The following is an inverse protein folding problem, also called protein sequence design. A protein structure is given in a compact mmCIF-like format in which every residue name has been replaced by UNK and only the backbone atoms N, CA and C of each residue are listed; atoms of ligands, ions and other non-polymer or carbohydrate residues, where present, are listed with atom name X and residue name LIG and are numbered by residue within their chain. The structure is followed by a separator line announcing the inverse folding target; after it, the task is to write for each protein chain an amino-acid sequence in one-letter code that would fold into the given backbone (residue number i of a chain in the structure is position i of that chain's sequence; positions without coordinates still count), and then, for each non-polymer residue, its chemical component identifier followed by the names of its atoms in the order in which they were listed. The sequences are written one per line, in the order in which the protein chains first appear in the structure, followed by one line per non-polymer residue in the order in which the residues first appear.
data_IF_749150280155
#
_entry.id   IF_749150280155
#
_cell.length_a   1.000
_cell.length_b   1.000
_cell.length_c   1.000
_cell.angle_alpha   90.00
_cell.angle_beta   90.00
_cell.angle_gamma   90.00
#
_symmetry.space_group_name_H-M   'P 1'
#
loop_
_entity.id
_entity.type
_entity.pdbx_description
1 polymer ?
#
# COMPACT_ATOMS: atom_id res chain seq x y z
N UNK A 1 3.72 24.85 1.84
CA UNK A 1 2.38 25.09 2.14
C UNK A 1 2.13 23.05 1.94
N UNK A 2 1.20 22.89 2.14
CA UNK A 2 1.38 21.16 1.72
C UNK A 2 0.74 21.40 0.49
N UNK A 3 1.19 20.65 -0.16
CA UNK A 3 0.64 20.54 -1.84
C UNK A 3 -0.58 19.39 -1.63
N UNK A 4 -1.91 20.37 -2.26
CA UNK A 4 -3.10 20.20 -1.66
C UNK A 4 -2.88 19.16 -2.72
N UNK A 5 -3.70 17.39 -2.14
CA UNK A 5 -3.72 16.25 -3.18
C UNK A 5 -4.93 16.48 -3.78
N UNK A 6 -4.80 16.12 -4.69
CA UNK A 6 -6.51 15.82 -5.94
C UNK A 6 -7.34 14.95 -5.22
N UNK A 7 -8.78 15.46 -4.99
CA UNK A 7 -9.83 14.41 -4.16
C UNK A 7 -9.62 13.69 -5.54
N UNK A 8 -10.18 12.72 -5.28
CA UNK A 8 -10.64 11.26 -6.35
C UNK A 8 -11.12 10.65 -5.54
N UNK A 9 -13.10 10.63 -6.59
CA UNK A 9 -13.95 9.71 -5.88
C UNK A 9 -13.91 8.66 -7.25
N UNK A 10 -13.93 7.61 -6.43
CA UNK A 10 -14.08 5.97 -7.17
C UNK A 10 -15.13 5.84 -7.43
N UNK A 11 -16.13 5.99 -8.07
CA UNK A 11 -17.73 4.89 -8.53
C UNK A 11 -16.96 4.17 -9.53
N UNK A 12 -18.15 3.01 -8.77
CA UNK A 12 -17.81 1.46 -9.33
C UNK A 12 -19.00 1.01 -8.37
N UNK A 13 -18.99 -0.21 -9.06
CA UNK A 13 -20.25 -1.60 -8.51
C UNK A 13 -20.24 -2.29 -7.75
N UNK A 14 -20.54 -3.08 -6.55
CA UNK A 14 -20.17 -3.98 -5.66
C UNK A 14 -19.37 -5.05 -6.56
N UNK A 15 -19.90 -5.76 -7.57
CA UNK A 15 -19.39 -6.83 -7.45
C UNK A 15 -18.11 -6.39 -8.48
N UNK A 16 -17.31 -5.27 -8.14
CA UNK A 16 -15.65 -4.85 -8.75
C UNK A 16 -14.89 -4.46 -7.59
N UNK A 17 -15.80 -4.29 -6.18
CA UNK A 17 -15.02 -3.66 -4.93
C UNK A 17 -13.56 -4.67 -4.82
N UNK A 18 -13.47 -5.91 -4.83
CA UNK A 18 -12.28 -6.17 -4.73
C UNK A 18 -10.99 -5.62 -5.53
N UNK A 19 -11.30 -5.74 -6.83
CA UNK A 19 -10.55 -5.03 -8.03
C UNK A 19 -9.61 -3.22 -7.70
N UNK A 20 -10.69 -2.98 -7.28
CA UNK A 20 -11.17 -1.34 -6.62
C UNK A 20 -10.21 -1.54 -5.84
N UNK A 21 -10.60 -2.26 -4.66
CA UNK A 21 -9.92 -2.26 -3.32
C UNK A 21 -8.65 -2.27 -3.08
N UNK A 22 -8.01 -3.25 -4.22
CA UNK A 22 -6.92 -3.95 -3.78
C UNK A 22 -5.74 -3.74 -5.01
N UNK A 23 -6.62 -3.30 -5.88
CA UNK A 23 -5.50 -2.79 -7.18
C UNK A 23 -5.78 -1.17 -7.75
N UNK A 24 -7.08 -0.63 -7.63
CA UNK A 24 -6.89 0.59 -7.93
C UNK A 24 -6.61 1.92 -7.21
N UNK A 25 -7.44 1.51 -6.18
CA UNK A 25 -7.18 2.60 -4.94
C UNK A 25 -6.09 2.48 -4.74
N UNK A 26 -5.32 1.74 -3.88
CA UNK A 26 -3.99 2.01 -3.46
C UNK A 26 -2.65 2.39 -4.36
N UNK A 27 -3.35 2.33 -5.83
CA UNK A 27 -2.10 3.09 -6.86
C UNK A 27 -2.48 4.18 -7.05
N UNK A 28 -3.92 4.77 -7.27
CA UNK A 28 -4.13 6.23 -6.79
C UNK A 28 -4.03 7.00 -5.67
N UNK A 29 -4.05 6.62 -4.60
CA UNK A 29 -3.51 7.04 -3.49
C UNK A 29 -1.51 7.23 -2.76
N UNK A 30 -0.97 5.71 -3.33
CA UNK A 30 0.13 5.85 -3.26
C UNK A 30 0.91 6.56 -4.75
N UNK A 31 0.33 7.16 -5.75
CA UNK A 31 0.26 8.25 -6.64
C UNK A 31 0.36 9.28 -6.00
N UNK A 32 -0.15 9.95 -4.59
CA UNK A 32 -0.30 11.13 -4.61
C UNK A 32 -1.50 11.82 -4.38
N UNK A 33 -2.80 11.16 -4.78
CA UNK A 33 -4.31 11.45 -4.85
C UNK A 33 -4.77 10.93 -3.07
N UNK A 34 -5.95 11.73 -3.20
CA UNK A 34 -6.83 11.23 -1.95
C UNK A 34 -8.27 10.72 -2.64
N UNK A 35 -8.12 9.64 -2.28
CA UNK A 35 -8.98 9.12 -2.48
C UNK A 35 -10.18 8.78 -1.57
N UNK A 36 -11.40 8.18 -2.45
CA UNK A 36 -12.55 8.22 -1.53
C UNK A 36 -13.50 7.40 -2.24
N UNK A 37 -13.91 5.84 -1.65
CA UNK A 37 -14.69 5.04 -1.76
C UNK A 37 -15.64 5.25 -1.12
N UNK A 38 -16.98 4.22 -1.98
CA UNK A 38 -18.40 4.61 -1.78
C UNK A 38 -18.60 3.82 0.21
N UNK A 39 -18.88 2.66 0.30
CA UNK A 39 -19.65 2.25 1.58
C UNK A 39 -18.10 1.87 2.59
N UNK A 40 -16.74 1.99 2.03
CA UNK A 40 -15.85 2.36 3.13
C UNK A 40 -15.58 3.46 4.14
N UNK A 41 -15.48 4.67 3.06
CA UNK A 41 -15.57 6.20 3.62
C UNK A 41 -16.77 6.39 4.08
N UNK A 42 -17.95 5.83 4.11
CA UNK A 42 -19.51 6.26 4.36
C UNK A 42 -19.15 6.53 6.14
N UNK A 43 -19.98 7.02 6.87
CA UNK A 43 -20.44 8.15 8.21
C UNK A 43 -21.37 6.99 8.24
N UNK A 44 -21.66 5.98 9.31
CA UNK A 44 -22.92 5.26 9.52
C UNK A 44 -24.03 6.06 10.28
N UNK A 45 -25.20 6.14 9.94
CA UNK A 45 -26.20 6.73 10.02
C UNK A 45 -26.80 7.71 9.22
N UNK A 46 -25.83 7.67 8.15
CA UNK A 46 -26.28 8.98 6.98
C UNK A 46 -26.59 7.92 5.52
N UNK A 47 -27.56 8.48 4.56
CA UNK A 47 -28.09 8.56 4.00
C UNK A 47 -26.56 7.78 2.61
N UNK A 48 -26.22 6.73 1.95
CA UNK A 48 -24.89 6.43 1.74
C UNK A 48 -25.08 7.40 0.11
N UNK A 49 -26.72 7.44 -0.58
CA UNK A 49 -26.78 8.60 -1.55
C UNK A 49 -26.49 10.02 -1.48
N UNK A 50 -26.56 10.15 -0.33
CA UNK A 50 -26.21 12.02 -0.14
C UNK A 50 -24.65 11.74 0.42
N UNK A 51 -24.08 10.96 1.47
CA UNK A 51 -22.69 10.86 0.74
C UNK A 51 -22.13 10.76 -0.51
N UNK A 52 -22.37 9.93 -1.06
CA UNK A 52 -21.76 9.63 -2.48
C UNK A 52 -22.01 10.99 -3.67
N UNK A 53 -22.86 11.96 -3.10
CA UNK A 53 -23.30 12.99 -4.12
C UNK A 53 -22.16 14.03 -3.30
N UNK A 54 -22.03 14.18 -1.79
CA UNK A 54 -21.05 15.25 -1.50
C UNK A 54 -19.70 14.80 -1.91
N UNK A 55 -19.38 13.45 -2.17
CA UNK A 55 -17.83 13.42 -2.21
C UNK A 55 -17.82 13.26 -3.73
N UNK A 56 -19.15 13.21 -4.60
CA UNK A 56 -19.01 13.25 -6.14
C UNK A 56 -18.77 14.80 -6.13
N UNK A 57 -19.25 16.18 -5.79
CA UNK A 57 -19.68 17.13 -5.59
C UNK A 57 -18.32 17.67 -5.13
N UNK A 58 -17.66 17.11 -4.51
CA UNK A 58 -15.99 17.88 -3.60
C UNK A 58 -14.96 17.24 -4.37
N UNK A 59 -15.23 16.21 -4.86
CA UNK A 59 -13.95 15.77 -6.08
C UNK A 59 -13.76 16.38 -6.92
N UNK A 60 -12.45 16.74 -7.29
CA UNK A 60 -11.59 17.00 -8.53
C UNK A 60 -11.71 16.11 -9.72
N UNK A 61 -11.47 14.56 -9.60
CA UNK A 61 -11.93 13.54 -9.89
C UNK A 61 -12.98 12.62 -10.20
N UNK A 62 -13.74 12.30 -10.53
CA UNK A 62 -14.54 10.82 -11.01
C UNK A 62 -14.30 10.03 -11.43
N UNK A 63 -13.87 8.73 -11.44
CA UNK A 63 -13.33 7.55 -11.97
C UNK A 63 -14.60 7.21 -11.60
N UNK A 64 -14.74 6.84 -12.88
CA UNK A 64 -15.90 5.92 -13.29
C UNK A 64 -15.51 4.52 -13.97
N UNK A 65 -15.39 3.51 -12.89
CA UNK A 65 -15.51 2.00 -13.16
C UNK A 65 -16.18 0.70 -13.55
N UNK A 66 -16.75 1.35 -15.12
CA UNK A 66 -17.28 0.80 -16.09
C UNK A 66 -17.39 -0.59 -16.25
N UNK A 67 -18.29 -1.65 -16.13
CA UNK A 67 -19.12 -2.86 -16.47
C UNK A 67 -20.56 -2.75 -16.92
N UNK A 68 -20.77 -3.34 -17.07
CA UNK A 68 -22.77 -3.73 -17.48
C UNK A 68 -23.33 -3.56 -16.28
N UNK A 69 -22.92 -4.49 -15.18
CA UNK A 69 -23.54 -3.76 -13.61
C UNK A 69 -23.54 -2.42 -13.63
N UNK A 70 -22.46 -2.07 -13.16
CA UNK A 70 -22.37 -0.17 -13.14
C UNK A 70 -23.49 0.63 -13.95
N UNK A 71 -23.18 -0.04 -15.51
CA UNK A 71 -24.05 0.80 -16.45
C UNK A 71 -25.97 0.67 -15.65
N UNK A 72 -26.45 -0.44 -15.38
CA UNK A 72 -27.37 -0.86 -14.68
C UNK A 72 -27.87 -0.09 -13.42
N UNK A 73 -26.60 0.30 -12.64
CA UNK A 73 -26.91 0.84 -11.19
C UNK A 73 -26.96 2.01 -11.33
N UNK A 74 -28.46 3.14 -10.79
CA UNK A 74 -29.35 4.43 -10.86
C UNK A 74 -28.17 4.91 -10.06
N UNK A 75 -27.80 4.70 -9.25
CA UNK A 75 -26.60 5.23 -8.29
C UNK A 75 -25.65 5.46 -9.24
N UNK A 76 -24.74 4.59 -9.86
CA UNK A 76 -23.57 4.93 -10.66
C UNK A 76 -24.31 5.79 -11.80
N UNK A 77 -24.94 5.90 -12.13
CA UNK A 77 -25.97 6.40 -13.58
C UNK A 77 -25.57 7.57 -12.66
N UNK A 78 -25.75 8.30 -11.77
CA UNK A 78 -26.46 9.67 -11.03
C UNK A 78 -25.08 10.38 -11.09
N UNK A 79 -24.07 9.43 -10.79
CA UNK A 79 -22.40 10.06 -10.42
C UNK A 79 -21.92 10.53 -11.65
N UNK A 80 -21.79 10.00 -12.16
CA UNK A 80 -20.74 10.23 -13.23
C UNK A 80 -21.90 11.03 -14.83
N UNK A 81 -23.42 11.39 -14.59
CA UNK A 81 -23.64 12.25 -15.27
C UNK A 81 -23.65 13.90 -14.58
N UNK A 82 -23.83 13.23 -13.32
CA UNK A 82 -23.43 14.73 -12.34
C UNK A 82 -21.69 15.15 -12.65
N UNK A 83 -20.72 14.65 -12.42
CA UNK A 83 -19.40 15.05 -13.20
C UNK A 83 -19.28 15.42 -14.61
N UNK A 84 -19.96 15.06 -15.73
CA UNK A 84 -20.34 15.57 -16.77
C UNK A 84 -21.28 16.54 -17.10
N UNK A 85 -21.99 17.13 -16.44
CA UNK A 85 -22.47 18.37 -16.02
C UNK A 85 -21.37 19.13 -16.11
N UNK A 86 -20.63 19.02 -14.59
CA UNK A 86 -19.66 19.99 -14.47
C UNK A 86 -18.38 20.05 -15.65
N UNK A 87 -18.24 19.21 -16.32
CA UNK A 87 -17.52 19.40 -17.85
C UNK A 87 -18.20 18.94 -18.91
N UNK A 88 -19.50 19.87 -19.10
CA UNK A 88 -19.89 19.35 -20.73
C UNK A 88 -19.00 19.28 -22.13
N UNK A 89 -19.37 18.09 -22.72
CA UNK A 89 -18.35 17.65 -24.09
C UNK A 89 -17.44 17.38 -23.65
N UNK A 90 -16.61 17.49 -22.59
CA UNK A 90 -15.47 16.72 -21.75
C UNK A 90 -14.18 17.61 -22.11
N UNK A 91 -14.63 19.09 -22.43
CA UNK A 91 -13.39 19.95 -22.59
C UNK A 91 -12.46 20.21 -21.52
N UNK A 92 -12.38 19.76 -20.36
CA UNK A 92 -11.93 19.95 -19.34
C UNK A 92 -10.55 18.78 -19.58
N UNK A 93 -11.28 17.44 -19.70
CA UNK A 93 -11.04 16.51 -19.85
C UNK A 93 -10.46 15.49 -18.18
N UNK A 94 -10.28 16.57 -17.60
CA UNK A 94 -10.78 15.85 -15.79
C UNK A 94 -11.55 15.61 -15.36
N UNK A 95 -12.49 15.93 -15.29
CA UNK A 95 -14.08 15.93 -14.18
C UNK A 95 -14.44 14.66 -14.15
N UNK A 96 -14.24 13.57 -15.30
CA UNK A 96 -14.90 11.83 -15.95
C UNK A 96 -13.95 11.66 -16.21
N UNK A 97 -13.60 10.69 -15.73
CA UNK A 97 -12.16 9.78 -15.65
C UNK A 97 -12.86 8.49 -16.20
N UNK A 98 -13.18 7.67 -17.33
CA UNK A 98 -14.24 6.65 -17.44
C UNK A 98 -12.83 5.65 -17.48
N UNK A 99 -13.14 4.12 -16.37
CA UNK A 99 -12.37 3.40 -16.62
C UNK A 99 -13.04 1.80 -17.53
N UNK A 100 -12.65 1.21 -18.42
CA UNK A 100 -13.82 0.07 -18.41
C UNK A 100 -12.95 -1.29 -18.09
N UNK A 101 -13.76 -1.63 -16.82
CA UNK A 101 -13.37 -3.03 -16.53
C UNK A 101 -13.81 -3.96 -17.14
N UNK A 102 -14.95 -3.85 -17.43
CA UNK A 102 -15.46 -5.29 -18.38
C UNK A 102 -15.79 -4.78 -19.32
N UNK A 103 -16.55 -5.38 -20.42
CA UNK A 103 -16.67 -5.34 -21.84
C UNK A 103 -18.48 -4.78 -21.60
N UNK A 104 -18.90 -3.24 -22.11
CA UNK A 104 -20.08 -2.69 -22.04
C UNK A 104 -20.91 -2.59 -23.18
N UNK A 105 -21.57 -3.55 -23.64
CA UNK A 105 -22.66 -3.76 -24.53
C UNK A 105 -24.12 -3.30 -24.76
N UNK A 106 -24.83 -2.81 -25.14
CA UNK A 106 -24.10 -1.56 -26.07
C UNK A 106 -23.64 -0.58 -24.38
N UNK A 107 -22.69 0.00 -25.19
CA UNK A 107 -22.16 1.59 -24.21
C UNK A 107 -23.13 2.18 -24.65
N UNK A 108 -23.54 3.31 -23.74
CA UNK A 108 -24.57 4.89 -23.26
C UNK A 108 -24.49 5.57 -24.07
N UNK A 109 -24.99 6.14 -25.19
CA UNK A 109 -24.30 7.12 -26.04
C UNK A 109 -23.81 8.60 -25.38
N UNK A 110 -23.76 8.93 -23.98
CA UNK A 110 -23.23 9.74 -23.61
C UNK A 110 -21.91 9.72 -23.34
N UNK A 111 -21.74 8.37 -23.54
CA UNK A 111 -20.79 7.89 -23.10
C UNK A 111 -19.91 7.11 -24.91
N UNK A 112 -20.29 7.69 -25.92
CA UNK A 112 -20.07 6.84 -27.25
C UNK A 112 -20.01 7.96 -28.22
N UNK A 113 -19.22 8.22 -29.39
CA UNK A 113 -18.92 9.36 -30.29
C UNK A 113 -18.10 10.22 -30.18
N UNK A 114 -18.26 10.84 -31.05
CA UNK A 114 -16.74 12.17 -30.75
C UNK A 114 -16.84 13.12 -30.09
N UNK A 115 -17.73 13.05 -29.44
CA UNK A 115 -17.57 14.38 -28.07
C UNK A 115 -17.48 13.60 -26.65
N UNK A 116 -17.64 11.81 -27.00
CA UNK A 116 -17.22 11.28 -25.66
C UNK A 116 -16.06 11.39 -25.28
N UNK A 117 -15.67 11.22 -23.58
CA UNK A 117 -14.54 11.12 -23.32
C UNK A 117 -13.89 9.42 -23.76
N UNK A 118 -12.68 9.56 -23.62
CA UNK A 118 -11.64 8.50 -23.88
C UNK A 118 -11.69 7.87 -22.57
N UNK A 119 -12.00 6.83 -22.65
CA UNK A 119 -11.96 5.73 -21.37
C UNK A 119 -10.54 4.78 -21.88
N UNK A 120 -9.79 4.93 -20.69
CA UNK A 120 -8.95 3.31 -20.23
C UNK A 120 -9.54 2.39 -19.99
N UNK A 121 -8.77 1.59 -20.74
CA UNK A 121 -9.06 0.27 -20.80
C UNK A 121 -8.16 -0.75 -19.42
N UNK A 122 -8.75 -1.25 -18.69
CA UNK A 122 -7.91 -2.12 -17.81
C UNK A 122 -9.02 -3.33 -17.44
N UNK A 123 -9.61 -3.81 -18.92
CA UNK A 123 -10.00 -5.19 -19.12
C UNK A 123 -9.19 -6.34 -18.50
N UNK A 124 -7.93 -5.97 -19.01
CA UNK A 124 -6.69 -7.20 -19.13
C UNK A 124 -6.05 -7.08 -17.59
N UNK A 125 -6.34 -6.26 -16.52
CA UNK A 125 -5.41 -5.99 -15.51
C UNK A 125 -6.18 -7.08 -14.06
N UNK A 126 -4.99 -7.78 -13.91
CA UNK A 126 -5.14 -9.00 -13.04
C UNK A 126 -5.82 -10.06 -13.43
N UNK A 127 -5.81 -9.98 -15.00
CA UNK A 127 -6.47 -11.23 -15.04
C UNK A 127 -5.33 -11.88 -16.28
N UNK A 128 -4.30 -10.99 -17.18
CA UNK A 128 -3.85 -11.25 -18.02
C UNK A 128 -2.35 -11.20 -17.68
N UNK A 129 -1.01 -11.53 -18.50
CA UNK A 129 0.30 -11.24 -17.78
C UNK A 129 -0.07 -9.84 -18.52
N UNK A 130 0.62 -9.15 -17.83
CA UNK A 130 0.50 -7.22 -17.93
C UNK A 130 1.67 -7.17 -19.07
N UNK A 131 1.28 -6.45 -19.81
CA UNK A 131 2.06 -5.86 -21.15
C UNK A 131 2.55 -4.20 -21.25
N UNK A 132 3.38 -3.91 -22.09
CA UNK A 132 3.86 -2.82 -22.13
C UNK A 132 2.36 -2.10 -22.62
N UNK A 133 0.77 -2.11 -22.94
CA UNK A 133 0.27 -1.47 -22.90
C UNK A 133 -0.81 -1.34 -21.94
N UNK A 134 -1.16 -2.53 -21.35
CA UNK A 134 -1.45 -2.02 -19.72
C UNK A 134 -0.81 -0.81 -19.31
N UNK A 135 0.61 -1.39 -19.08
CA UNK A 135 1.34 -0.12 -18.32
C UNK A 135 1.53 1.32 -19.13
N UNK A 136 1.33 1.34 -20.12
CA UNK A 136 0.64 2.66 -20.71
C UNK A 136 -0.46 2.95 -20.37
N UNK A 137 -1.44 2.52 -20.15
CA UNK A 137 -2.93 2.90 -19.88
C UNK A 137 -3.02 3.33 -17.86
N UNK A 138 -1.76 2.55 -17.14
CA UNK A 138 -2.05 2.94 -15.50
C UNK A 138 -1.22 4.02 -16.03
N UNK A 139 0.12 4.36 -16.41
CA UNK A 139 0.68 5.69 -16.69
C UNK A 139 -0.12 6.91 -17.30
N UNK A 140 -1.26 6.96 -18.23
CA UNK A 140 -1.90 7.42 -18.53
C UNK A 140 -3.20 7.88 -17.62
N UNK A 141 -3.17 6.91 -16.56
CA UNK A 141 -4.48 7.28 -15.58
C UNK A 141 -3.70 8.03 -14.52
N UNK A 142 -2.53 7.86 -14.21
CA UNK A 142 -1.88 8.90 -13.21
C UNK A 142 -1.24 9.80 -13.88
N UNK A 143 -1.19 10.46 -14.84
CA UNK A 143 -0.90 12.03 -15.37
C UNK A 143 -2.16 12.24 -15.15
N UNK A 144 -3.30 11.77 -14.84
CA UNK A 144 -4.55 12.94 -14.70
C UNK A 144 -4.17 14.04 -13.56
N UNK A 145 -3.91 13.63 -12.42
CA UNK A 145 -3.78 14.44 -11.74
C UNK A 145 -2.13 14.54 -11.03
N UNK A 146 -1.20 14.01 -12.20
CA UNK A 146 0.36 14.41 -11.89
C UNK A 146 0.98 13.41 -11.36
N UNK A 147 0.36 12.26 -10.50
CA UNK A 147 0.92 10.96 -9.63
C UNK A 147 1.98 10.51 -10.47
N UNK A 148 2.85 9.61 -9.63
CA UNK A 148 3.58 8.69 -9.73
C UNK A 148 4.11 8.06 -8.86
N UNK A 149 4.56 6.47 -9.42
CA UNK A 149 4.82 5.83 -8.42
C UNK A 149 6.29 5.25 -8.27
N UNK A 150 7.13 6.09 -8.70
CA UNK A 150 8.35 5.96 -9.34
C UNK A 150 9.28 4.70 -9.84
N UNK A 151 8.37 3.33 -10.17
CA UNK A 151 8.26 2.67 -10.47
C UNK A 151 7.07 2.03 -11.89
N UNK A 152 7.07 0.81 -12.46
CA UNK A 152 6.41 0.43 -12.68
C UNK A 152 5.15 0.45 -12.09
N UNK A 153 3.87 0.46 -12.59
CA UNK A 153 2.34 0.40 -11.85
C UNK A 153 2.44 -1.35 -11.67
N UNK A 154 2.54 -2.07 -12.50
CA UNK A 154 2.36 -3.42 -12.10
C UNK A 154 3.55 -4.11 -11.55
N UNK A 155 4.76 -3.25 -11.42
CA UNK A 155 5.66 -3.59 -10.54
C UNK A 155 5.54 -3.71 -8.99
N UNK A 156 4.89 -2.51 -8.95
CA UNK A 156 4.53 -1.93 -7.76
C UNK A 156 3.06 -2.90 -7.01
N UNK A 157 1.99 -2.90 -8.16
CA UNK A 157 1.15 -4.20 -7.50
C UNK A 157 1.44 -5.25 -7.47
N UNK A 158 2.98 -5.79 -8.37
CA UNK A 158 3.20 -6.94 -7.94
C UNK A 158 3.50 -7.42 -6.79
N UNK A 159 4.56 -6.69 -6.45
CA UNK A 159 5.24 -6.70 -4.76
C UNK A 159 4.00 -6.74 -4.01
N UNK A 160 3.26 -5.15 -4.18
CA UNK A 160 2.12 -5.14 -3.23
C UNK A 160 1.46 -6.58 -2.76
N UNK A 161 0.70 -7.03 -3.57
CA UNK A 161 0.06 -8.25 -3.50
C UNK A 161 1.52 -9.51 -3.48
N UNK A 162 2.33 -9.54 -3.82
CA UNK A 162 3.44 -10.61 -3.58
C UNK A 162 4.07 -10.31 -1.57
N UNK A 163 4.31 -9.49 -1.22
CA UNK A 163 4.42 -8.90 0.16
C UNK A 163 3.31 -9.53 1.03
N UNK A 164 2.12 -9.10 0.14
CA UNK A 164 0.56 -9.40 1.17
C UNK A 164 1.00 -11.27 1.37
N UNK A 165 1.06 -11.59 0.58
CA UNK A 165 0.90 -13.31 0.24
C UNK A 165 1.70 -13.81 0.84
N UNK A 166 2.84 -13.36 1.06
CA UNK A 166 4.13 -13.98 1.76
C UNK A 166 3.61 -13.75 2.98
N UNK A 167 3.55 -12.41 3.59
CA UNK A 167 3.13 -11.91 5.27
C UNK A 167 1.82 -13.16 5.76
N UNK A 168 1.12 -13.14 4.66
CA UNK A 168 -0.23 -13.49 5.72
C UNK A 168 0.30 -15.69 5.60
N UNK A 169 1.22 -16.04 4.29
CA UNK A 169 2.09 -17.51 4.74
C UNK A 169 2.85 -17.23 5.84
N UNK A 170 3.10 -16.19 7.11
CA UNK A 170 4.34 -16.29 7.73
C UNK A 170 5.55 -15.84 7.29
N UNK A 171 5.38 -15.44 6.04
CA UNK A 171 7.11 -15.91 5.34
C UNK A 171 7.66 -14.40 5.37
N UNK A 172 8.75 -14.31 5.77
CA UNK A 172 10.00 -13.19 5.61
C UNK A 172 10.20 -12.41 4.12
N UNK A 173 9.87 -11.30 4.34
CA UNK A 173 10.40 -10.53 2.90
C UNK A 173 11.05 -9.45 3.09
N UNK A 174 11.96 -9.59 2.11
CA UNK A 174 13.05 -8.04 1.84
C UNK A 174 12.08 -7.78 0.61
N UNK A 175 11.55 -6.26 1.24
CA UNK A 175 11.50 -5.60 0.09
C UNK A 175 12.74 -4.34 -0.42
N UNK A 176 13.53 -4.95 -1.62
CA UNK A 176 14.45 -3.82 -1.88
C UNK A 176 14.03 -2.56 -2.96
N UNK A 177 14.20 -1.38 -2.52
CA UNK A 177 13.20 -0.46 -3.10
C UNK A 177 13.97 1.13 -2.61
N UNK A 178 14.09 2.00 -3.68
CA UNK A 178 15.01 3.11 -3.32
C UNK A 178 14.34 4.39 -3.74
N UNK A 179 14.45 5.81 -3.21
CA UNK A 179 13.73 6.40 -4.15
C UNK A 179 14.28 6.83 -5.67
N UNK A 180 13.49 7.06 -6.60
CA UNK A 180 12.24 7.98 -6.14
C UNK A 180 10.62 6.74 -5.86
N UNK A 181 10.98 5.39 -5.76
CA UNK A 181 9.78 4.71 -5.68
C UNK A 181 9.46 4.77 -4.53
N UNK A 182 7.59 4.83 -4.85
CA UNK A 182 6.79 5.23 -3.68
C UNK A 182 6.66 4.03 -2.75
N UNK A 183 7.56 3.64 -2.13
CA UNK A 183 7.93 2.40 -1.15
C UNK A 183 6.93 2.60 -0.04
N UNK A 184 7.17 3.41 0.98
CA UNK A 184 6.75 3.92 1.86
C UNK A 184 5.12 4.14 2.29
N UNK A 185 4.34 4.38 0.64
CA UNK A 185 3.26 3.95 0.08
C UNK A 185 2.66 2.84 -0.03
N UNK A 186 3.32 2.00 -0.55
CA UNK A 186 2.80 0.48 -0.64
C UNK A 186 2.91 -0.38 1.09
N UNK A 187 4.28 0.27 1.98
CA UNK A 187 3.63 -0.12 3.41
C UNK A 187 2.48 0.24 4.02
N UNK A 188 1.83 1.46 3.74
CA UNK A 188 0.49 2.00 3.92
C UNK A 188 -0.87 1.35 3.67
N UNK A 189 -0.50 0.96 2.32
CA UNK A 189 -1.83 0.30 1.83
C UNK A 189 -1.94 -1.26 1.61
N UNK A 190 -0.31 -1.95 2.52
CA UNK A 190 0.01 -3.23 2.82
C UNK A 190 -0.67 -3.56 4.05
N UNK A 191 -0.82 -2.86 4.96
CA UNK A 191 -1.53 -2.81 5.93
C UNK A 191 -2.75 -2.61 6.31
N UNK A 192 -3.27 -1.84 5.20
CA UNK A 192 -5.31 -1.95 4.90
C UNK A 192 -5.44 -3.38 4.31
N UNK A 193 -4.81 -3.67 3.92
CA UNK A 193 -5.22 -5.04 3.14
C UNK A 193 -4.90 -6.86 4.21
N UNK A 194 -4.05 -6.01 5.31
CA UNK A 194 -3.78 -7.31 5.91
C UNK A 194 -4.72 -7.79 6.64
N UNK A 195 -5.15 -8.98 6.93
CA UNK A 195 -6.19 -9.30 8.27
C UNK A 195 -5.84 -8.82 9.55
N UNK A 196 -4.54 -8.43 10.01
CA UNK A 196 -4.29 -8.03 11.32
C UNK A 196 -3.01 -7.04 10.38
N UNK A 197 -3.32 -5.48 10.87
CA UNK A 197 -2.09 -4.84 10.65
C UNK A 197 -0.86 -5.16 11.19
N UNK A 198 0.53 -4.84 10.13
CA UNK A 198 1.89 -5.09 10.72
C UNK A 198 2.40 -3.69 11.52
N UNK A 199 3.03 -4.63 12.80
CA UNK A 199 3.69 -3.34 13.50
C UNK A 199 4.92 -2.70 12.79
N UNK A 200 5.05 -1.27 13.05
CA UNK A 200 5.64 -0.72 12.06
C UNK A 200 6.65 0.02 12.65
N UNK A 201 8.27 -0.13 12.24
CA UNK A 201 9.46 0.96 13.13
C UNK A 201 10.29 1.22 12.44
N UNK A 202 11.08 2.28 11.83
CA UNK A 202 11.44 3.34 11.18
C UNK A 202 12.96 3.29 11.27
N UNK A 203 13.71 2.97 11.28
CA UNK A 203 15.43 3.36 11.50
C UNK A 203 15.42 4.72 11.00
N UNK A 204 15.19 4.94 10.23
CA UNK A 204 14.85 6.77 10.21
C UNK A 204 15.07 7.45 10.82
N UNK A 205 13.98 7.15 11.94
CA UNK A 205 13.56 7.89 13.15
C UNK A 205 14.90 7.76 14.12
N UNK A 206 15.45 8.84 14.13
CA UNK A 206 16.32 9.38 15.29
C UNK A 206 16.02 8.44 16.85
N UNK A 207 15.15 8.20 17.50
CA UNK A 207 14.46 7.72 18.45
C UNK A 207 15.02 6.25 18.43
N UNK A 208 15.07 5.64 17.64
CA UNK A 208 15.62 4.53 17.39
C UNK A 208 17.16 4.05 16.77
N UNK A 209 17.20 5.13 17.21
CA UNK A 209 18.78 4.70 16.93
C UNK A 209 19.43 3.92 18.56
N UNK A 210 18.80 4.19 19.60
CA UNK A 210 19.46 3.76 20.74
C UNK A 210 18.74 1.97 20.47
N UNK A 211 19.65 1.41 20.74
CA UNK A 211 19.15 -0.51 21.00
C UNK A 211 18.42 -0.46 21.99
N UNK A 212 18.13 0.09 22.70
CA UNK A 212 17.28 0.25 24.08
C UNK A 212 15.99 1.19 23.69
N UNK A 213 16.11 1.93 22.87
CA UNK A 213 14.67 2.74 22.43
C UNK A 213 14.01 2.00 21.36
N UNK A 214 14.96 1.13 20.67
CA UNK A 214 14.66 0.19 19.77
C UNK A 214 13.50 -0.31 19.79
N UNK A 215 14.27 -1.49 20.59
CA UNK A 215 13.17 -2.40 21.33
C UNK A 215 12.33 -2.23 22.13
N UNK A 216 11.65 -1.02 22.61
CA UNK A 216 11.05 -0.30 23.77
C UNK A 216 10.26 -0.24 22.06
N UNK A 217 10.20 0.67 21.68
CA UNK A 217 9.61 1.32 20.52
C UNK A 217 9.05 0.03 19.80
N UNK A 218 9.63 -0.72 19.75
CA UNK A 218 9.09 -2.28 18.52
C UNK A 218 8.23 -2.87 19.53
N UNK A 219 8.39 -3.12 20.88
CA UNK A 219 7.26 -3.98 21.96
C UNK A 219 5.94 -3.05 21.49
N UNK A 220 6.28 -1.31 21.92
CA UNK A 220 4.71 -0.53 21.85
C UNK A 220 4.20 -1.04 20.46
N UNK A 221 4.93 -0.78 19.03
CA UNK A 221 4.31 -1.20 17.76
C UNK A 221 3.68 -2.17 18.01
N UNK A 222 3.81 -3.51 18.36
CA UNK A 222 3.27 -4.29 18.56
C UNK A 222 2.13 -4.68 19.65
N UNK A 223 1.87 -3.63 20.32
CA UNK A 223 1.08 -3.22 21.18
C UNK A 223 1.37 -3.54 22.39
N UNK A 224 2.92 -3.82 22.74
CA UNK A 224 3.02 -3.62 24.42
C UNK A 224 3.99 -2.74 24.93
N UNK A 225 3.20 -2.16 26.50
CA UNK A 225 3.59 -1.20 27.03
C UNK A 225 4.84 -1.59 27.81
N UNK A 226 6.02 -1.59 27.34
CA UNK A 226 7.23 -2.38 28.76
C UNK A 226 8.02 -0.54 28.74
N UNK A 227 8.06 -0.87 29.63
CA UNK A 227 10.15 -0.30 29.84
C UNK A 227 11.05 -1.44 30.35
N UNK A 228 11.86 -1.31 29.47
CA UNK A 228 13.06 -2.01 29.35
C UNK A 228 13.87 -1.76 30.32
N UNK A 229 13.23 -1.84 31.94
CA UNK A 229 14.53 -1.37 33.05
C UNK A 229 15.31 -3.05 33.77
N UNK A 230 16.46 -3.16 32.99
CA UNK A 230 17.16 -4.68 33.39
C UNK A 230 18.56 -4.38 33.82
N UNK A 231 19.31 -4.47 34.86
CA UNK A 231 20.53 -4.49 35.24
C UNK A 231 21.51 -4.86 33.99
N UNK A 232 22.79 -4.09 33.54
CA UNK A 232 23.53 -5.04 32.74
C UNK A 232 23.26 -4.24 31.03
N UNK A 233 24.67 -5.17 30.82
CA UNK A 233 25.03 -4.78 29.28
C UNK A 233 23.40 -5.49 28.14
N UNK A 234 22.89 -6.25 28.45
CA UNK A 234 22.10 -7.32 27.54
C UNK A 234 20.74 -6.90 28.03
N UNK A 235 20.51 -6.27 29.41
CA UNK A 235 19.49 -6.32 30.15
C UNK A 235 18.18 -6.48 29.21
N UNK A 236 18.22 -5.36 28.46
CA UNK A 236 17.17 -4.57 27.48
C UNK A 236 17.17 -5.94 26.72
N UNK A 237 17.90 -6.54 26.02
CA UNK A 237 17.15 -7.91 24.79
C UNK A 237 16.50 -8.68 25.84
N UNK A 238 17.27 -9.37 26.94
CA UNK A 238 16.46 -10.22 27.95
C UNK A 238 15.05 -10.09 28.35
N UNK A 239 15.00 -8.50 28.49
CA UNK A 239 13.17 -8.30 28.74
C UNK A 239 12.60 -8.36 27.73
N UNK A 240 13.34 -7.45 26.15
CA UNK A 240 12.27 -7.56 25.13
C UNK A 240 12.12 -8.95 24.88
N UNK A 241 13.13 -10.35 25.01
CA UNK A 241 12.81 -11.68 24.36
C UNK A 241 11.63 -11.83 25.38
N UNK A 242 11.68 -11.59 26.76
CA UNK A 242 10.65 -12.01 27.74
C UNK A 242 9.54 -11.76 27.27
N UNK A 243 9.15 -10.43 27.19
CA UNK A 243 7.67 -10.07 26.55
C UNK A 243 7.76 -10.68 25.30
N UNK A 244 8.29 -10.89 24.30
CA UNK A 244 8.30 -11.20 23.20
C UNK A 244 7.58 -12.83 22.87
N UNK A 245 7.82 -13.55 23.96
CA UNK A 245 7.61 -14.93 24.34
C UNK A 245 5.77 -15.26 24.73
N UNK A 246 5.47 -13.89 25.03
CA UNK A 246 4.33 -13.88 25.44
C UNK A 246 2.87 -13.39 24.43
N UNK A 247 3.29 -12.92 23.66
CA UNK A 247 2.64 -12.39 22.37
C UNK A 247 2.25 -13.46 21.43
N UNK A 248 1.19 -13.28 20.91
CA UNK A 248 0.85 -14.20 19.91
C UNK A 248 1.82 -13.96 18.89
N UNK A 249 1.71 -14.51 17.35
CA UNK A 249 2.33 -14.44 16.31
C UNK A 249 1.80 -13.25 15.42
N UNK A 250 2.94 -12.00 15.35
CA UNK A 250 3.09 -10.87 15.14
C UNK A 250 3.40 -11.00 13.56
N UNK A 251 2.96 -9.75 12.95
CA UNK A 251 4.26 -9.03 11.54
C UNK A 251 4.99 -7.55 12.22
N UNK A 252 5.83 -7.43 11.85
CA UNK A 252 6.64 -6.27 12.17
C UNK A 252 7.41 -5.54 10.77
N UNK A 253 7.51 -4.94 10.30
CA UNK A 253 7.89 -3.86 9.39
C UNK A 253 9.41 -3.22 9.98
N UNK A 254 9.86 -3.13 9.42
CA UNK A 254 11.61 -2.31 9.51
C UNK A 254 11.49 -2.08 8.75
N UNK A 255 11.45 -0.56 8.72
CA UNK A 255 11.64 0.48 7.22
C UNK A 255 13.08 1.07 7.10
N UNK A 256 13.64 1.34 6.45
CA UNK A 256 15.13 1.78 6.19
C UNK A 256 16.28 1.13 6.99
N UNK A 257 16.04 -0.07 6.94
CA UNK A 257 16.75 -1.55 8.09
C UNK A 257 18.38 -1.21 7.60
N UNK A 258 18.56 -0.75 6.31
CA UNK A 258 20.18 -0.35 6.03
C UNK A 258 20.76 0.71 6.94
N UNK A 259 20.22 1.41 7.98
CA UNK A 259 20.76 2.08 8.31
C UNK A 259 21.06 1.60 9.64
N UNK A 260 20.94 0.21 10.35
CA UNK A 260 21.44 -0.41 11.59
C UNK A 260 22.99 -0.35 11.62
N UNK A 261 23.63 -0.43 10.52
CA UNK A 261 25.06 -0.66 10.23
C UNK A 261 25.98 0.86 10.96
N UNK A 262 24.76 1.94 11.17
CA UNK A 262 25.64 3.37 11.74
C UNK A 262 25.28 3.06 13.06
N UNK A 263 24.72 2.42 13.67
CA UNK A 263 24.19 2.00 15.39
C UNK A 263 25.46 1.12 15.62
N UNK A 264 26.51 1.67 16.68
CA UNK A 264 27.25 1.05 17.20
C UNK A 264 26.67 -0.01 18.16
N UNK A 265 25.73 0.50 18.72
CA UNK A 265 24.70 -0.14 19.86
C UNK A 265 23.95 -1.16 19.56
N UNK A 266 24.04 -1.43 17.99
CA UNK A 266 23.23 -2.67 18.03
C UNK A 266 23.95 -3.82 17.55
N UNK A 267 24.23 -4.17 18.70
CA UNK A 267 25.29 -5.62 19.01
C UNK A 267 24.54 -6.74 18.44
N UNK A 268 25.28 -7.78 18.01
CA UNK A 268 24.98 -8.81 17.63
C UNK A 268 23.87 -10.13 18.19
N UNK A 269 23.64 -9.46 19.84
CA UNK A 269 22.62 -9.90 20.80
C UNK A 269 21.14 -9.68 20.27
N UNK A 270 20.99 -8.25 19.79
CA UNK A 270 20.14 -7.47 19.24
C UNK A 270 19.26 -8.65 17.78
N UNK A 271 19.85 -9.09 17.30
CA UNK A 271 19.88 -9.62 15.72
C UNK A 271 19.44 -11.21 16.14
N UNK A 272 19.93 -11.75 16.93
CA UNK A 272 20.11 -13.19 18.08
C UNK A 272 19.17 -12.83 18.22
N UNK A 273 18.31 -12.28 19.15
CA UNK A 273 16.52 -11.77 19.43
C UNK A 273 15.90 -12.14 18.58
N UNK A 274 15.82 -10.96 17.52
CA UNK A 274 14.94 -10.91 16.12
C UNK A 274 15.11 -12.35 15.63
N UNK A 275 16.36 -12.87 15.82
CA UNK A 275 16.19 -14.29 14.62
C UNK A 275 15.39 -15.11 15.15
N UNK A 276 15.14 -14.96 16.60
CA UNK A 276 15.13 -16.17 17.62
C UNK A 276 13.74 -15.97 17.62
N UNK A 277 13.17 -14.92 17.89
CA UNK A 277 12.02 -14.91 17.39
C UNK A 277 10.87 -15.20 16.02
N UNK A 278 11.95 -15.20 14.86
CA UNK A 278 11.39 -15.06 13.79
C UNK A 278 11.67 -16.33 13.36
N UNK A 279 12.72 -17.05 13.44
CA UNK A 279 12.99 -18.47 13.16
C UNK A 279 12.67 -19.92 13.69
N UNK A 280 13.16 -19.78 15.19
CA UNK A 280 13.26 -20.96 15.88
C UNK A 280 12.09 -21.37 16.67
N UNK A 281 12.05 -21.92 17.67
CA UNK A 281 10.74 -22.42 18.69
C UNK A 281 10.11 -21.03 18.70
N UNK A 282 10.50 -20.10 18.32
CA UNK A 282 9.91 -18.37 18.70
C UNK A 282 8.58 -18.45 17.79
N UNK A 283 8.79 -18.47 16.73
CA UNK A 283 7.98 -17.77 15.41
C UNK A 283 6.87 -17.45 15.63
N UNK A 284 7.33 -15.89 16.48
CA UNK A 284 6.10 -14.88 17.05
C UNK A 284 6.55 -13.88 16.12
N UNK A 285 7.39 -13.76 14.73
CA UNK A 285 7.66 -12.53 14.36
C UNK A 285 7.39 -12.77 12.87
N UNK A 286 6.49 -12.32 11.96
CA UNK A 286 7.27 -12.34 10.80
C UNK A 286 7.82 -10.90 9.92
N UNK A 287 9.35 -11.26 9.65
CA UNK A 287 9.56 -9.69 9.25
C UNK A 287 9.19 -9.40 7.76
N UNK A 288 8.50 -8.22 7.84
CA UNK A 288 9.10 -7.38 6.35
C UNK A 288 9.92 -6.04 6.54
N UNK A 289 11.41 -6.24 5.90
CA UNK A 289 12.17 -5.23 5.87
C UNK A 289 12.36 -5.08 4.90
N UNK A 290 12.53 -3.60 4.72
CA UNK A 290 12.99 -2.79 3.42
C UNK A 290 13.98 -2.22 3.52
N UNK A 291 14.70 -2.35 2.78
CA UNK A 291 16.45 -1.71 2.26
C UNK A 291 16.54 -1.17 0.42
N UNK A 292 17.69 -0.59 0.90
CA UNK A 292 17.84 -0.01 -0.61
C UNK A 292 19.44 -0.31 -1.15
N UNK A 293 19.32 -1.63 -0.49
CA UNK A 293 20.63 -2.42 -1.00
C UNK A 293 20.31 -3.95 -0.88
N UNK A 294 21.20 -4.76 -1.01
CA UNK A 294 20.36 -6.54 -1.24
C UNK A 294 21.01 -6.61 0.38
N UNK A 295 19.88 -7.68 0.90
CA UNK A 295 19.94 -7.31 2.37
C UNK A 295 21.27 -8.34 2.64
N UNK A 296 21.81 -9.65 2.42
CA UNK A 296 22.98 -10.14 2.26
C UNK A 296 24.29 -8.87 2.50
N UNK A 297 24.54 -8.12 1.89
CA UNK A 297 24.89 -7.16 1.83
C UNK A 297 24.98 -6.04 2.88
N UNK A 298 24.23 -6.10 3.93
CA UNK A 298 23.33 -5.28 4.91
C UNK A 298 24.46 -5.75 6.44
N UNK A 299 24.67 -6.95 6.02
CA UNK A 299 25.20 -7.90 7.53
C UNK A 299 26.91 -8.11 7.19
N UNK A 300 27.32 -8.13 8.50
CA UNK A 300 28.99 -8.85 8.05
C UNK A 300 28.69 -10.30 7.68
N UNK A 301 29.81 -10.82 6.97
CA UNK A 301 29.92 -12.46 6.57
C UNK A 301 29.80 -12.97 8.10
N UNK A 302 28.83 -14.11 8.07
CA UNK A 302 28.32 -14.88 9.59
C UNK A 302 27.63 -14.23 10.23
N UNK A 303 27.07 -12.98 9.93
CA UNK A 303 26.58 -12.57 11.10
C UNK A 303 25.05 -13.45 11.01
N UNK A 304 24.47 -13.94 12.24
CA UNK A 304 23.30 -14.58 12.29
C UNK A 304 21.74 -14.44 11.80
N UNK A 305 21.64 -13.45 11.16
CA UNK A 305 20.90 -12.82 10.34
C UNK A 305 20.82 -13.05 8.85
N UNK A 306 22.17 -13.35 8.69
CA UNK A 306 22.75 -13.95 7.35
C UNK A 306 22.02 -15.23 6.98
N UNK A 307 21.54 -15.66 8.06
CA UNK A 307 20.95 -17.60 7.98
C UNK A 307 19.48 -17.58 7.67
N UNK A 308 18.63 -16.60 7.63
CA UNK A 308 17.24 -16.21 7.52
C UNK A 308 16.90 -16.54 6.17
N UNK A 309 16.05 -17.29 5.94
CA UNK A 309 15.37 -17.11 4.47
C UNK A 309 15.10 -15.66 4.46
N UNK A 310 14.89 -14.77 3.50
CA UNK A 310 13.93 -13.80 3.13
C UNK A 310 13.56 -14.21 1.55
N UNK A 311 11.92 -13.85 1.43
CA UNK A 311 11.89 -13.16 -0.10
C UNK A 311 11.74 -12.34 -0.73
N UNK A 312 13.18 -12.12 -2.10
CA UNK A 312 13.41 -10.86 -2.28
C UNK A 312 12.71 -10.38 -2.60
N UNK A 313 11.98 -9.16 -2.92
CA UNK A 313 11.12 -8.74 -3.94
C UNK A 313 11.66 -7.52 -4.28
N UNK A 314 12.11 -6.81 -5.19
CA UNK A 314 12.76 -5.60 -6.17
C UNK A 314 12.19 -4.92 -6.54
N UNK A 315 11.58 -3.72 -6.53
CA UNK A 315 11.46 -2.77 -6.89
C UNK A 315 12.52 -1.59 -7.44
N UNK A 316 12.41 -1.50 -9.58
CA UNK A 316 13.52 -1.12 -10.18
C UNK A 316 13.05 0.53 -10.28
N UNK A 317 13.25 1.43 -10.21
CA UNK A 317 12.81 2.77 -11.16
C UNK A 317 12.41 2.66 -12.19
N UNK A 318 11.95 3.47 -12.58
CA UNK A 318 11.36 3.69 -14.35
C UNK A 318 11.97 4.53 -14.86
#
# INVERSE_FOLDING_TARGET
MPLMTDPVFISYCHAQAEWVHTRLAPVIRASGASVTLDVIDGVAGRSLAAQMKEWGDAAAHVVAVLSPDYLKSTACQLEWKHARRRDPGFLKGRELIPLLRETCAPMPPELTGPAAPLYLDLRRDGREKADAVLEQTWAKLLAVWGGGLGTRTIDWLDALHGVRRDLVEAKHVNLLAAAPIQWSKLIVELNDQLPEPAAVVDLADPLNWVRRNFLENTLRALGVNAQLDHPGPLGDVIGFSQMMRTLPPRRLVLKNFQKCRRFDDFGADLFDALRFHAMDDGRNLTLLIHTTEPFGGLLPAGHVLSVMTFNQLVLSPV
#
